data_IF_765740959387
#
_entry.id   IF_765740959387
#
_cell.length_a   1.000
_cell.length_b   1.000
_cell.length_c   1.000
_cell.angle_alpha   90.00
_cell.angle_beta   90.00
_cell.angle_gamma   90.00
#
_symmetry.space_group_name_H-M   'P 1'
#
loop_
_entity.id
_entity.type
_entity.pdbx_description
1 polymer ?
#
# COMPACT_ATOMS: atom_id res chain seq x y z
N UNK A 1 19.91 -21.28 -3.35
CA UNK A 1 17.82 -21.22 -3.41
C UNK A 1 17.46 -21.56 -4.74
N UNK A 2 16.35 -22.36 -4.47
CA UNK A 2 15.23 -22.80 -5.51
C UNK A 2 14.86 -21.47 -6.85
N UNK A 3 14.43 -21.96 -7.52
CA UNK A 3 14.04 -21.62 -8.77
C UNK A 3 13.10 -20.95 -8.27
N UNK A 4 12.17 -21.48 -7.52
CA UNK A 4 10.82 -21.15 -7.05
C UNK A 4 10.54 -19.84 -5.84
N UNK A 5 11.90 -20.04 -5.17
CA UNK A 5 12.19 -19.16 -3.88
C UNK A 5 12.77 -17.93 -4.29
N UNK A 6 13.35 -17.99 -5.64
CA UNK A 6 13.61 -16.65 -6.59
C UNK A 6 12.44 -15.60 -6.97
N UNK A 7 11.83 -16.80 -7.89
CA UNK A 7 10.39 -16.09 -8.44
C UNK A 7 9.60 -15.34 -7.41
N UNK A 8 9.73 -16.22 -6.07
CA UNK A 8 8.76 -15.07 -5.12
C UNK A 8 9.42 -14.06 -3.85
N UNK A 9 10.85 -14.23 -4.14
CA UNK A 9 11.58 -12.99 -3.75
C UNK A 9 11.27 -11.86 -4.72
N UNK A 10 11.42 -12.16 -6.31
CA UNK A 10 11.05 -11.11 -7.26
C UNK A 10 9.81 -10.60 -7.28
N UNK A 11 9.26 -11.37 -7.16
CA UNK A 11 7.37 -10.62 -6.82
C UNK A 11 7.11 -10.06 -5.54
N UNK A 12 8.02 -10.66 -4.71
CA UNK A 12 7.75 -9.75 -3.22
C UNK A 12 8.05 -7.96 -3.82
N UNK A 13 9.18 -7.59 -4.21
CA UNK A 13 10.23 -7.13 -4.43
C UNK A 13 8.87 -5.76 -5.59
N UNK A 14 8.42 -6.65 -7.01
CA UNK A 14 7.72 -6.15 -7.90
C UNK A 14 6.46 -5.93 -6.63
N UNK A 15 5.90 -6.30 -5.56
CA UNK A 15 4.46 -6.02 -5.32
C UNK A 15 5.11 -4.97 -4.49
N UNK A 16 5.92 -4.66 -3.72
CA UNK A 16 6.48 -3.94 -2.99
C UNK A 16 6.41 -1.97 -3.60
N UNK A 17 7.18 -2.29 -4.94
CA UNK A 17 6.91 -1.00 -5.84
C UNK A 17 5.75 -1.02 -6.40
N UNK A 18 5.03 -1.96 -6.70
CA UNK A 18 3.75 -1.89 -7.05
C UNK A 18 2.40 -0.58 -6.22
N UNK A 19 2.82 -1.08 -5.14
CA UNK A 19 2.21 -0.61 -3.46
C UNK A 19 2.90 0.71 -3.73
N UNK A 20 4.39 1.11 -3.66
CA UNK A 20 4.45 2.26 -3.72
C UNK A 20 3.86 3.27 -4.81
N UNK A 21 3.90 3.02 -5.83
CA UNK A 21 3.21 3.32 -7.05
C UNK A 21 1.90 3.47 -7.13
N UNK A 22 1.18 2.79 -6.49
CA UNK A 22 -0.94 3.01 -6.26
C UNK A 22 -0.24 4.37 -5.08
N UNK A 23 0.32 4.92 -3.57
CA UNK A 23 0.95 5.20 -3.23
C UNK A 23 1.02 6.82 -3.37
N UNK A 24 2.03 6.59 -4.75
CA UNK A 24 1.79 8.16 -5.17
C UNK A 24 1.14 8.48 -5.76
N UNK A 25 -0.35 7.51 -6.40
CA UNK A 25 -1.32 7.77 -7.10
C UNK A 25 -1.91 8.46 -6.11
N UNK A 26 -2.35 7.79 -5.08
CA UNK A 26 -2.77 8.76 -4.35
C UNK A 26 -3.09 9.65 -3.63
N UNK A 27 -1.87 10.13 -3.22
CA UNK A 27 -0.70 11.48 -2.74
C UNK A 27 -1.21 12.43 -4.42
N UNK A 28 -1.25 11.98 -5.53
CA UNK A 28 -0.91 12.80 -6.35
C UNK A 28 -3.05 13.74 -6.56
N UNK A 29 -4.15 12.36 -6.36
CA UNK A 29 -5.45 12.70 -5.94
C UNK A 29 -5.27 13.58 -5.07
N UNK A 30 -5.17 13.52 -4.00
CA UNK A 30 -5.08 14.28 -2.44
C UNK A 30 -4.36 15.56 -3.00
N UNK A 31 -3.59 15.71 -3.41
CA UNK A 31 -3.24 17.08 -3.59
C UNK A 31 -4.03 17.85 -5.23
N UNK A 32 -4.60 16.94 -5.82
CA UNK A 32 -5.75 17.37 -6.92
C UNK A 32 -6.49 17.64 -6.12
N UNK A 33 -7.02 17.21 -5.00
CA UNK A 33 -8.50 17.57 -3.90
C UNK A 33 -8.52 18.86 -3.82
N UNK A 34 -6.80 19.18 -3.19
CA UNK A 34 -7.26 20.26 -2.56
C UNK A 34 -6.66 21.15 -3.77
N UNK A 35 -6.66 21.55 -4.63
CA UNK A 35 -6.27 22.49 -5.48
C UNK A 35 -7.50 22.77 -6.09
N UNK A 36 -8.33 21.87 -6.91
CA UNK A 36 -8.66 22.00 -7.93
C UNK A 36 -10.59 22.04 -7.07
N UNK A 37 -10.80 23.25 -6.78
CA UNK A 37 -11.94 23.55 -5.43
C UNK A 37 -13.26 23.72 -6.58
N UNK A 38 -13.08 24.09 -7.71
CA UNK A 38 -14.14 24.56 -8.63
C UNK A 38 -14.30 23.36 -9.77
N UNK A 39 -13.62 22.25 -9.21
CA UNK A 39 -13.80 21.58 -10.42
C UNK A 39 -15.01 19.97 -10.06
N UNK A 40 -16.32 19.91 -11.07
CA UNK A 40 -17.11 19.03 -10.94
C UNK A 40 -16.66 17.92 -10.54
N UNK A 41 -16.08 17.46 -10.79
CA UNK A 41 -15.70 15.71 -10.26
C UNK A 41 -14.99 15.80 -9.34
N UNK A 42 -14.54 16.64 -8.54
CA UNK A 42 -13.53 16.69 -7.29
C UNK A 42 -13.90 15.57 -6.44
N UNK A 43 -14.83 15.22 -6.22
CA UNK A 43 -15.55 13.69 -5.27
C UNK A 43 -15.01 12.61 -6.16
N UNK A 44 -14.90 12.56 -7.28
CA UNK A 44 -14.28 11.20 -7.97
C UNK A 44 -12.25 10.92 -7.93
N UNK A 45 -11.94 12.50 -7.41
CA UNK A 45 -10.56 12.33 -6.77
C UNK A 45 -10.50 12.06 -5.16
N UNK A 46 -11.06 12.02 -4.58
CA UNK A 46 -11.45 11.41 -3.21
C UNK A 46 -11.73 9.96 -3.21
N UNK A 47 -12.48 9.48 -4.16
CA UNK A 47 -12.71 8.06 -4.47
C UNK A 47 -11.24 7.46 -4.82
N UNK A 48 -10.59 8.21 -5.98
CA UNK A 48 -9.60 7.35 -6.52
C UNK A 48 -8.01 7.32 -4.99
N UNK A 49 -8.28 8.62 -4.39
CA UNK A 49 -7.70 8.28 -2.78
C UNK A 49 -7.35 7.01 -2.33
N UNK A 50 -9.12 6.63 -1.83
CA UNK A 50 -9.11 5.46 -1.14
C UNK A 50 -8.80 4.18 -2.05
N UNK A 51 -8.87 4.23 -3.67
CA UNK A 51 -8.56 2.97 -4.32
C UNK A 51 -7.16 2.94 -4.23
N UNK A 52 -6.16 3.99 -4.64
CA UNK A 52 -4.69 4.20 -3.91
C UNK A 52 -4.46 3.74 -2.58
N UNK A 53 -5.13 3.65 -2.06
CA UNK A 53 -4.98 3.24 -0.79
C UNK A 53 -4.81 1.92 -0.22
N UNK A 54 -5.98 1.24 -1.04
CA UNK A 54 -6.30 0.20 -0.43
C UNK A 54 -5.56 -0.86 -1.46
N UNK A 55 -5.06 -0.53 -2.70
CA UNK A 55 -3.87 -1.09 -3.40
C UNK A 55 -2.66 -1.34 -2.76
N UNK A 56 -2.51 0.12 -2.60
CA UNK A 56 -0.79 0.43 -2.15
C UNK A 56 -1.24 -0.63 -0.89
N UNK A 57 -2.17 -1.12 0.46
CA UNK A 57 -1.65 -1.38 1.29
C UNK A 57 -2.10 -3.10 0.78
N UNK A 58 -2.88 -3.34 0.15
CA UNK A 58 -2.75 -5.08 -0.22
C UNK A 58 -1.31 -5.44 -0.87
N UNK A 59 -0.96 -4.55 -1.94
CA UNK A 59 0.48 -4.69 -2.49
C UNK A 59 1.48 -4.76 -1.78
N UNK A 60 1.73 -3.93 -0.58
CA UNK A 60 2.68 -3.87 0.55
C UNK A 60 2.23 -4.85 1.67
N UNK A 61 1.36 -5.33 2.13
CA UNK A 61 1.27 -6.75 3.03
C UNK A 61 1.24 -8.10 2.31
N UNK A 62 1.18 -7.89 1.07
CA UNK A 62 1.18 -9.15 0.04
C UNK A 62 2.52 -9.64 -0.16
N UNK A 63 3.92 -8.01 -0.07
CA UNK A 63 5.05 -8.41 -0.60
C UNK A 63 5.62 -8.79 0.93
N UNK A 64 5.20 -8.62 2.35
CA UNK A 64 5.67 -8.55 3.29
C UNK A 64 5.10 -9.93 3.32
N UNK A 65 4.42 -10.99 3.53
CA UNK A 65 3.80 -12.46 3.10
C UNK A 65 4.38 -12.99 1.99
N UNK A 66 4.95 -13.20 1.18
CA UNK A 66 5.78 -13.31 -0.11
C UNK A 66 7.63 -13.47 0.78
N UNK A 67 7.95 -12.26 1.20
CA UNK A 67 9.34 -12.36 1.88
C UNK A 67 9.46 -13.29 3.15
N UNK A 68 7.99 -13.50 3.74
CA UNK A 68 8.43 -14.56 4.83
C UNK A 68 8.50 -15.74 4.67
N UNK A 69 8.12 -16.02 3.09
CA UNK A 69 8.09 -17.52 2.34
C UNK A 69 9.50 -17.97 2.60
N UNK A 70 10.27 -16.80 1.91
CA UNK A 70 11.92 -17.16 1.30
C UNK A 70 12.43 -16.61 2.43
N UNK A 71 12.30 -16.50 3.95
CA UNK A 71 13.19 -15.63 4.93
C UNK A 71 14.57 -16.50 5.16
N UNK A 72 14.33 -18.04 5.03
CA UNK A 72 15.21 -18.71 5.49
C UNK A 72 16.46 -19.00 3.60
N UNK A 73 16.22 -18.41 3.20
CA UNK A 73 16.33 -18.29 1.86
C UNK A 73 17.90 -17.15 1.22
N UNK A 74 17.43 -15.82 2.01
CA UNK A 74 18.14 -14.79 2.30
C UNK A 74 18.94 -14.27 2.99
N UNK A 75 20.05 -12.69 2.81
CA UNK A 75 20.28 -12.40 4.12
C UNK A 75 19.18 -11.37 4.92
N UNK A 76 19.33 -11.97 6.17
CA UNK A 76 18.57 -11.48 7.34
C UNK A 76 18.49 -9.81 7.63
N UNK A 77 19.86 -9.23 6.45
CA UNK A 77 19.36 -7.96 6.19
C UNK A 77 18.43 -7.62 4.85
N UNK A 78 18.66 -8.44 3.95
CA UNK A 78 17.45 -8.05 2.90
C UNK A 78 16.13 -8.16 2.52
N UNK A 79 15.89 -9.62 4.06
CA UNK A 79 14.54 -9.57 4.83
C UNK A 79 14.14 -8.55 5.62
N UNK A 80 14.40 -7.93 5.81
CA UNK A 80 14.64 -6.59 7.07
C UNK A 80 14.01 -5.93 6.04
N UNK A 81 15.06 -5.15 4.91
CA UNK A 81 14.35 -3.82 4.20
C UNK A 81 13.13 -4.23 3.44
N UNK A 82 13.08 -5.77 2.90
CA UNK A 82 11.65 -5.94 2.45
C UNK A 82 10.67 -6.03 3.51
N UNK A 83 10.57 -6.33 4.37
CA UNK A 83 9.03 -6.74 4.99
C UNK A 83 8.94 -5.54 6.25
N UNK A 84 10.10 -4.93 6.38
CA UNK A 84 9.28 -3.65 7.76
C UNK A 84 9.50 -2.88 7.13
N UNK A 85 9.77 -2.14 5.87
CA UNK A 85 8.98 -0.88 5.20
C UNK A 85 7.35 -0.90 4.84
N UNK A 86 7.44 -2.38 4.01
CA UNK A 86 6.13 -2.91 3.32
C UNK A 86 5.10 -2.88 4.70
N UNK A 87 5.51 -3.44 5.97
CA UNK A 87 4.32 -3.48 7.09
C UNK A 87 4.28 -2.26 7.47
N UNK A 88 4.98 -1.08 8.07
CA UNK A 88 4.81 -0.13 8.27
C UNK A 88 4.19 0.72 7.75
N UNK A 89 4.60 0.69 6.09
CA UNK A 89 3.17 1.18 5.09
C UNK A 89 2.40 0.63 5.12
N UNK A 90 1.91 -0.62 5.34
CA UNK A 90 0.91 -1.32 5.09
C UNK A 90 -0.02 -1.09 6.45
N UNK A 91 0.56 -1.26 7.23
CA UNK A 91 -0.08 -0.89 8.33
C UNK A 91 -0.72 0.93 8.55
N UNK A 92 0.09 1.22 8.72
CA UNK A 92 -0.23 3.04 8.71
C UNK A 92 -1.53 2.97 7.73
N UNK A 93 -1.38 2.61 6.15
CA UNK A 93 -2.80 2.69 5.47
C UNK A 93 -3.99 2.31 5.72
N UNK A 94 -3.94 0.74 6.06
CA UNK A 94 -4.68 0.07 6.85
C UNK A 94 -5.42 1.09 8.34
N UNK A 95 -4.65 1.42 9.01
CA UNK A 95 -5.05 2.61 10.18
C UNK A 95 -5.58 3.36 9.72
N UNK A 96 -5.39 4.33 8.41
CA UNK A 96 -5.74 5.50 7.88
C UNK A 96 -7.35 5.30 7.46
N UNK A 97 -7.61 3.96 6.27
CA UNK A 97 -8.33 3.41 5.81
C UNK A 97 -9.78 3.34 6.81
N UNK A 98 -9.29 2.26 7.80
CA UNK A 98 -10.26 1.72 8.72
C UNK A 98 -10.64 2.62 9.75
N UNK A 99 -9.83 3.90 10.07
CA UNK A 99 -9.97 4.95 10.87
C UNK A 99 -11.27 5.67 10.09
N UNK A 100 -10.94 6.20 9.11
CA UNK A 100 -12.03 6.74 8.01
C UNK A 100 -12.75 6.47 7.78
N UNK A 101 -13.27 5.21 7.89
CA UNK A 101 -14.28 4.67 7.69
C UNK A 101 -15.83 4.22 8.89
N UNK A 102 -14.36 4.11 9.75
CA UNK A 102 -15.41 3.96 11.35
C UNK A 102 -15.69 5.20 12.07
N UNK A 103 -15.15 6.40 11.89
CA UNK A 103 -14.95 8.22 11.44
C UNK A 103 -16.32 8.29 10.77
N UNK A 104 -16.76 8.12 9.70
CA UNK A 104 -17.38 8.26 8.71
C UNK A 104 -18.62 7.51 9.14
N UNK A 105 -19.00 6.27 9.52
CA UNK A 105 -20.16 5.52 10.22
C UNK A 105 -20.63 6.23 11.82
N UNK A 106 -19.72 6.34 12.21
CA UNK A 106 -20.07 7.25 13.58
C UNK A 106 -20.82 8.92 13.49
N UNK A 107 -20.04 9.54 12.28
CA UNK A 107 -20.94 10.87 12.30
C UNK A 107 -22.41 10.31 11.83
N UNK A 108 -22.40 9.12 11.06
CA UNK A 108 -23.89 9.19 10.08
C UNK A 108 -25.06 8.56 11.33
N UNK A 109 -24.23 7.86 11.92
CA UNK A 109 -25.28 6.92 13.29
C UNK A 109 -25.24 7.96 14.19
#
# INVERSE_FOLDING_TARGET
MTLWQKSRYVFAIIAQGVGIVWLMMAIYFIAKYYRDTENPLRHEYWFAVWIGIIYSTGFCLSSALLAVTVKNAIPRVAFRLLTVPALIIGLLLLIIYLGSMAYGIMVRT
#
